data_IF_940625253600
#
_entry.id   IF_940625253600
#
_cell.length_a   1.000
_cell.length_b   1.000
_cell.length_c   1.000
_cell.angle_alpha   90.00
_cell.angle_beta   90.00
_cell.angle_gamma   90.00
#
_symmetry.space_group_name_H-M   'P 1'
#
loop_
_entity.id
_entity.type
_entity.pdbx_description
1 polymer ?
#
# COMPACT_ATOMS: atom_id res chain seq x y z
N UNK A 1 7.97 -35.01 -41.44
CA UNK A 1 7.49 -35.30 -39.75
C UNK A 1 7.43 -34.14 -38.91
N UNK A 2 8.78 -33.11 -39.22
CA UNK A 2 8.23 -32.16 -37.43
C UNK A 2 8.71 -30.89 -38.00
N UNK A 3 8.10 -30.56 -38.89
CA UNK A 3 7.63 -28.68 -39.29
C UNK A 3 6.33 -28.79 -39.04
N UNK A 4 5.59 -29.44 -38.88
CA UNK A 4 3.53 -29.47 -38.12
C UNK A 4 3.70 -29.07 -36.88
N UNK A 5 4.60 -30.32 -35.69
CA UNK A 5 5.09 -30.31 -34.28
C UNK A 5 5.57 -28.65 -34.45
N UNK A 6 6.34 -28.04 -34.88
CA UNK A 6 6.57 -26.60 -34.04
C UNK A 6 6.18 -25.23 -34.58
N UNK A 7 5.25 -25.89 -35.72
CA UNK A 7 4.01 -24.33 -35.82
C UNK A 7 2.82 -24.63 -34.90
N UNK A 8 2.43 -25.91 -34.61
CA UNK A 8 1.18 -26.23 -33.62
C UNK A 8 1.85 -25.77 -31.71
N UNK A 9 2.87 -25.60 -31.45
CA UNK A 9 3.90 -25.37 -30.45
C UNK A 9 3.47 -23.77 -30.25
N UNK A 10 3.71 -22.58 -31.71
CA UNK A 10 4.01 -21.57 -31.61
C UNK A 10 2.73 -20.59 -31.19
N UNK A 11 1.23 -21.20 -31.66
CA UNK A 11 -0.15 -20.93 -31.49
C UNK A 11 -0.34 -21.56 -30.02
N UNK A 12 -0.10 -22.33 -29.52
CA UNK A 12 -0.63 -22.63 -28.13
C UNK A 12 -0.05 -21.39 -26.99
N UNK A 13 1.63 -21.01 -27.44
CA UNK A 13 2.38 -19.86 -26.13
C UNK A 13 1.67 -18.78 -26.56
N UNK A 14 1.47 -17.89 -27.37
CA UNK A 14 0.86 -16.90 -27.95
C UNK A 14 -0.60 -16.61 -27.86
N UNK A 15 -1.58 -18.08 -28.06
CA UNK A 15 -2.84 -17.71 -27.25
C UNK A 15 -2.98 -17.53 -25.49
N UNK A 16 -1.48 -18.10 -24.87
CA UNK A 16 -1.69 -18.22 -23.52
C UNK A 16 -1.00 -16.42 -23.24
N UNK A 17 -0.06 -15.99 -23.92
CA UNK A 17 0.33 -14.81 -23.58
C UNK A 17 -0.83 -13.59 -24.11
N UNK A 18 -1.50 -13.96 -25.21
CA UNK A 18 -3.18 -12.73 -25.27
C UNK A 18 -3.94 -13.08 -24.39
N UNK A 19 -4.25 -14.21 -23.40
CA UNK A 19 -5.03 -14.09 -22.54
C UNK A 19 -4.26 -13.99 -21.21
N UNK A 20 -3.32 -13.79 -20.71
CA UNK A 20 -2.63 -13.15 -19.77
C UNK A 20 -2.77 -11.84 -20.33
N UNK A 21 -2.49 -11.20 -20.94
CA UNK A 21 -2.22 -9.76 -21.11
C UNK A 21 -3.28 -9.14 -21.47
N UNK A 22 -4.69 -10.10 -21.84
CA UNK A 22 -6.11 -9.66 -21.71
C UNK A 22 -6.94 -9.85 -20.26
N UNK A 23 -6.24 -10.87 -19.02
CA UNK A 23 -6.59 -10.88 -17.87
C UNK A 23 -5.66 -10.00 -17.41
N UNK A 24 -4.53 -9.58 -17.48
CA UNK A 24 -3.69 -8.22 -17.05
C UNK A 24 -4.83 -6.82 -17.25
N UNK A 25 -5.55 -6.60 -18.34
CA UNK A 25 -5.72 -5.83 -18.33
C UNK A 25 -7.40 -5.30 -17.51
N UNK A 26 -7.57 -6.71 -18.01
CA UNK A 26 -9.40 -6.38 -16.97
C UNK A 26 -9.27 -6.66 -15.26
N UNK A 27 -7.93 -6.94 -14.33
CA UNK A 27 -7.59 -6.93 -13.26
C UNK A 27 -7.24 -5.29 -13.15
N UNK A 28 -6.65 -5.05 -14.42
CA UNK A 28 -6.02 -3.37 -14.17
C UNK A 28 -7.21 -2.23 -14.19
N UNK A 29 -8.18 -2.56 -14.69
CA UNK A 29 -9.45 -1.76 -14.81
C UNK A 29 -10.26 -1.60 -13.55
N UNK A 30 -10.12 -3.28 -13.19
CA UNK A 30 -10.84 -3.28 -12.18
C UNK A 30 -10.63 -2.69 -10.54
N UNK A 31 -9.34 -2.93 -10.56
CA UNK A 31 -8.41 -2.34 -9.54
C UNK A 31 -8.55 -0.60 -9.98
N UNK A 32 -7.95 -0.54 -10.75
CA UNK A 32 -8.79 1.40 -11.37
C UNK A 32 -9.92 1.60 -10.58
N UNK A 33 -10.74 0.55 -10.84
CA UNK A 33 -12.45 1.12 -10.49
C UNK A 33 -12.70 1.40 -8.98
N UNK A 34 -11.47 0.42 -8.93
CA UNK A 34 -11.74 0.28 -6.69
C UNK A 34 -11.22 1.16 -6.28
N UNK A 35 -9.91 2.13 -6.58
CA UNK A 35 -9.57 3.14 -6.18
C UNK A 35 -10.18 4.24 -6.59
N UNK A 36 -10.71 4.10 -7.85
CA UNK A 36 -11.55 5.90 -7.21
C UNK A 36 -12.71 5.11 -7.00
N UNK A 37 -13.76 4.80 -6.57
CA UNK A 37 -14.77 4.18 -5.51
C UNK A 37 -13.96 4.30 -4.16
N UNK A 38 -13.04 3.72 -3.90
CA UNK A 38 -12.82 4.23 -2.23
C UNK A 38 -12.03 5.52 -1.90
N UNK A 39 -10.85 6.59 -2.87
CA UNK A 39 -10.90 7.58 -3.27
C UNK A 39 -12.09 8.55 -2.97
N UNK A 40 -13.19 8.27 -3.45
CA UNK A 40 -14.39 8.52 -4.09
C UNK A 40 -14.95 8.92 -2.35
N UNK A 41 -15.36 7.80 -1.53
CA UNK A 41 -15.80 7.50 -0.23
C UNK A 41 -15.04 7.83 0.74
N UNK A 42 -13.61 7.96 0.44
CA UNK A 42 -12.83 8.44 1.55
C UNK A 42 -13.13 10.16 1.38
N UNK A 43 -13.17 10.97 0.33
CA UNK A 43 -13.19 12.39 0.22
C UNK A 43 -14.83 12.69 1.10
N UNK A 44 -16.13 11.56 0.59
CA UNK A 44 -17.25 11.88 1.34
C UNK A 44 -17.28 11.57 2.85
N UNK A 45 -16.49 10.45 3.08
CA UNK A 45 -16.52 10.52 4.72
C UNK A 45 -15.62 11.78 5.20
N UNK A 46 -14.85 12.30 4.77
CA UNK A 46 -14.25 13.76 5.34
C UNK A 46 -15.08 14.53 4.94
N UNK A 47 -15.40 15.35 4.02
CA UNK A 47 -16.75 16.13 4.31
C UNK A 47 -17.98 16.20 4.51
N UNK A 48 -18.30 15.01 4.62
CA UNK A 48 -19.74 14.80 5.50
C UNK A 48 -19.38 14.45 7.14
N UNK A 49 -18.33 14.14 7.13
CA UNK A 49 -18.23 13.80 9.09
C UNK A 49 -18.79 15.06 9.60
N UNK A 50 -19.41 15.10 10.72
CA UNK A 50 -19.99 16.19 11.83
C UNK A 50 -18.37 16.62 12.82
N UNK A 51 -18.16 17.57 13.25
CA UNK A 51 -17.70 18.04 14.23
C UNK A 51 -17.45 16.85 15.29
N UNK A 52 -18.42 16.51 15.98
CA UNK A 52 -18.50 15.50 16.70
C UNK A 52 -17.40 14.07 16.39
N UNK A 53 -17.70 13.94 15.02
CA UNK A 53 -17.36 12.39 14.10
C UNK A 53 -15.83 13.15 14.01
N UNK A 54 -15.90 13.73 13.39
CA UNK A 54 -13.90 14.43 13.18
C UNK A 54 -13.12 14.11 14.17
N UNK A 55 -13.60 14.67 15.46
CA UNK A 55 -12.86 14.04 16.67
C UNK A 55 -12.51 13.16 17.46
N UNK A 56 -13.47 11.75 16.38
CA UNK A 56 -12.43 10.15 16.97
C UNK A 56 -12.08 10.17 15.97
N UNK A 57 -11.73 11.03 14.82
CA UNK A 57 -10.58 10.72 13.55
C UNK A 57 -8.97 11.41 14.52
N UNK A 58 -9.07 12.35 15.22
CA UNK A 58 -8.01 12.83 15.58
C UNK A 58 -6.98 12.23 16.85
N UNK A 59 -7.00 10.93 16.76
CA UNK A 59 -6.34 10.38 17.26
C UNK A 59 -6.22 9.96 18.81
N UNK A 60 -7.57 10.55 19.15
CA UNK A 60 -7.64 9.90 20.56
C UNK A 60 -8.62 8.49 20.87
N UNK A 61 -9.31 8.18 19.81
CA UNK A 61 -10.25 6.91 19.32
C UNK A 61 -9.04 5.38 19.31
N UNK A 62 -9.60 4.76 20.08
CA UNK A 62 -9.21 3.10 19.45
C UNK A 62 -9.49 2.90 18.25
N UNK A 63 -8.88 2.31 17.29
CA UNK A 63 -8.54 1.65 16.25
C UNK A 63 -10.01 0.57 15.90
N UNK A 64 -10.89 0.27 16.87
CA UNK A 64 -11.94 -0.42 16.64
C UNK A 64 -13.19 0.67 16.92
N UNK A 65 -13.09 1.73 17.44
CA UNK A 65 -14.03 3.10 17.66
C UNK A 65 -14.18 3.48 16.19
N UNK A 66 -12.83 3.82 15.84
CA UNK A 66 -13.18 4.60 14.47
C UNK A 66 -13.35 3.71 13.33
N UNK A 67 -13.10 2.25 13.44
CA UNK A 67 -13.54 1.58 12.48
C UNK A 67 -14.90 1.01 12.69
N UNK A 68 -15.96 1.29 13.86
CA UNK A 68 -17.36 1.09 13.47
C UNK A 68 -17.68 2.00 13.22
N UNK A 69 -17.21 3.43 13.14
CA UNK A 69 -17.62 5.00 12.43
C UNK A 69 -17.73 4.17 11.41
N UNK A 70 -16.79 4.22 10.46
CA UNK A 70 -16.46 4.01 9.13
C UNK A 70 -17.03 2.90 8.25
N UNK A 71 -17.43 2.03 9.59
CA UNK A 71 -18.27 0.69 8.92
C UNK A 71 -19.84 1.37 8.97
N UNK A 72 -20.41 1.66 9.73
CA UNK A 72 -21.99 2.40 9.59
C UNK A 72 -21.97 3.74 8.45
N UNK A 73 -20.91 4.02 7.72
CA UNK A 73 -20.48 5.31 6.65
C UNK A 73 -20.51 4.39 5.68
N UNK A 74 -19.91 3.80 5.92
CA UNK A 74 -19.81 2.67 3.91
C UNK A 74 -21.22 1.84 4.13
N UNK A 75 -21.69 1.26 5.73
CA UNK A 75 -23.31 0.64 5.15
C UNK A 75 -24.48 1.69 4.91
N UNK A 76 -24.19 3.20 5.49
CA UNK A 76 -25.18 4.24 4.44
C UNK A 76 -24.90 4.39 3.46
N UNK A 77 -23.80 4.62 2.76
CA UNK A 77 -23.82 4.98 1.22
C UNK A 77 -23.59 3.38 0.80
N UNK A 78 -24.16 2.82 1.15
CA UNK A 78 -24.76 1.16 0.73
C UNK A 78 -26.05 1.00 0.55
N UNK A 79 -26.83 2.05 1.38
CA UNK A 79 -28.39 1.72 1.61
C UNK A 79 -28.66 2.68 0.28
N UNK A 80 -28.06 4.12 0.63
CA UNK A 80 -28.54 5.06 -0.37
C UNK A 80 -27.76 4.67 -2.05
N UNK A 81 -27.40 4.07 -2.41
CA UNK A 81 -26.85 3.49 -3.71
C UNK A 81 -26.42 1.65 -3.41
N UNK A 82 -27.16 1.01 -3.15
CA UNK A 82 -26.75 -0.36 -3.16
C UNK A 82 -25.50 -1.48 -4.65
N UNK A 83 -25.62 -0.41 -5.60
CA UNK A 83 -24.76 -0.74 -6.48
C UNK A 83 -23.32 0.26 -6.79
N UNK A 84 -23.29 0.96 -5.87
CA UNK A 84 -21.78 2.34 -5.52
C UNK A 84 -20.77 0.37 -4.82
N UNK A 85 -21.39 -0.23 -4.25
CA UNK A 85 -19.99 -1.28 -3.35
C UNK A 85 -20.39 -2.41 -3.53
N UNK A 86 -19.98 -3.08 -4.54
CA UNK A 86 -19.93 -4.37 -4.99
C UNK A 86 -19.65 -5.56 -3.28
N UNK A 87 -20.84 -6.62 -3.37
CA UNK A 87 -20.86 -7.06 -1.92
C UNK A 87 -19.36 -7.33 -1.61
N UNK A 88 -18.54 -8.13 -2.60
CA UNK A 88 -17.24 -8.98 -1.99
C UNK A 88 -16.30 -7.85 -1.65
N UNK A 89 -16.70 -6.74 -2.13
CA UNK A 89 -15.54 -5.47 -1.61
C UNK A 89 -15.63 -4.75 -0.36
N UNK A 90 -16.45 -4.70 0.10
CA UNK A 90 -17.22 -3.82 1.21
C UNK A 90 -16.40 -4.03 2.39
N UNK A 91 -16.01 -5.34 3.06
CA UNK A 91 -14.99 -5.50 4.00
C UNK A 91 -13.87 -5.01 3.59
N UNK A 92 -13.18 -4.97 2.32
CA UNK A 92 -11.95 -4.83 2.12
C UNK A 92 -12.00 -3.69 2.38
N UNK A 93 -13.28 -2.09 2.07
CA UNK A 93 -13.05 -0.92 1.61
C UNK A 93 -12.94 -0.40 2.87
N UNK A 94 -13.57 -1.27 4.17
CA UNK A 94 -13.85 -0.63 5.37
C UNK A 94 -11.96 -0.83 5.97
N UNK A 95 -11.65 -1.62 6.22
CA UNK A 95 -10.28 -2.02 5.90
C UNK A 95 -9.08 -1.12 5.25
N UNK A 96 -9.55 -0.76 4.28
CA UNK A 96 -8.34 0.02 3.33
C UNK A 96 -8.73 1.93 3.84
N UNK A 97 -9.97 1.81 4.11
CA UNK A 97 -10.09 3.37 4.44
C UNK A 97 -9.78 3.71 5.88
N UNK A 98 -9.84 2.53 6.68
CA UNK A 98 -9.26 2.49 8.00
C UNK A 98 -8.17 2.86 8.15
N UNK A 99 -7.25 1.84 6.91
CA UNK A 99 -5.82 2.32 7.12
C UNK A 99 -5.63 3.31 6.48
N UNK A 100 -6.21 3.99 5.39
CA UNK A 100 -5.97 5.60 4.78
C UNK A 100 -6.44 6.38 6.16
N UNK A 101 -7.21 6.54 6.88
CA UNK A 101 -7.48 7.47 8.18
C UNK A 101 -6.72 7.43 9.19
N UNK A 102 -6.25 6.05 9.89
CA UNK A 102 -5.50 6.20 10.99
C UNK A 102 -3.84 5.40 10.99
N UNK A 103 -3.82 4.50 9.63
CA UNK A 103 -2.06 3.98 9.48
C UNK A 103 -1.83 4.95 8.50
N UNK A 104 -0.77 4.23 7.42
CA UNK A 104 0.20 4.65 6.56
C UNK A 104 -0.37 4.74 5.49
N UNK A 105 -1.85 4.83 5.28
CA UNK A 105 -2.67 4.56 3.88
C UNK A 105 -1.80 3.59 3.06
N UNK A 106 -1.50 3.43 1.76
CA UNK A 106 -1.77 2.27 1.03
C UNK A 106 -0.43 1.32 1.35
N UNK A 107 0.51 1.81 2.65
CA UNK A 107 1.52 0.92 2.88
C UNK A 107 1.49 -0.05 3.94
N UNK A 108 0.27 0.22 4.58
CA UNK A 108 -0.22 -0.51 5.89
C UNK A 108 -0.24 -1.44 6.13
N UNK A 109 -1.10 -2.20 4.87
CA UNK A 109 -1.17 -3.86 5.15
C UNK A 109 0.59 -4.11 4.48
N UNK A 110 1.19 -3.64 3.90
CA UNK A 110 3.19 -4.26 4.20
C UNK A 110 3.44 -3.75 5.19
N UNK A 111 3.45 -3.03 6.20
CA UNK A 111 3.66 -2.79 7.87
C UNK A 111 3.72 -4.12 8.44
N UNK A 112 2.02 -4.25 8.34
CA UNK A 112 1.77 -5.35 8.69
C UNK A 112 2.22 -6.96 8.34
N UNK A 113 2.48 -7.33 7.14
CA UNK A 113 2.84 -8.33 6.63
C UNK A 113 4.14 -8.29 7.17
N UNK A 114 4.43 -9.78 8.10
CA UNK A 114 5.82 -10.27 8.64
C UNK A 114 6.24 -10.95 7.50
N UNK A 115 6.34 -11.26 6.19
CA UNK A 115 7.04 -11.40 5.04
C UNK A 115 7.80 -10.57 4.20
N UNK A 116 7.44 -9.16 4.31
CA UNK A 116 7.82 -7.77 3.82
C UNK A 116 8.66 -7.74 5.00
N UNK A 117 10.35 -7.65 4.80
CA UNK A 117 11.74 -6.84 4.85
C UNK A 117 11.68 -5.51 4.94
N UNK A 118 11.28 -5.14 3.72
CA UNK A 118 11.26 -3.85 2.95
C UNK A 118 10.22 -3.30 2.26
N UNK A 119 10.46 -2.20 2.52
CA UNK A 119 9.36 -1.22 1.72
C UNK A 119 9.62 -0.12 1.16
N UNK A 120 9.69 0.08 -0.44
CA UNK A 120 10.32 1.14 -1.38
C UNK A 120 9.61 1.75 -1.94
N UNK A 121 9.39 3.34 -2.08
CA UNK A 121 8.22 4.22 -2.89
C UNK A 121 9.14 5.15 -3.20
N UNK A 122 8.96 4.97 -4.66
CA UNK A 122 9.48 5.92 -5.39
C UNK A 122 8.53 6.83 -6.16
N UNK A 123 7.98 8.00 -5.93
CA UNK A 123 7.18 8.35 -6.21
C UNK A 123 5.26 7.83 -6.15
N UNK A 124 4.42 8.90 -5.64
CA UNK A 124 3.44 8.30 -5.67
C UNK A 124 2.77 6.81 -6.13
N UNK A 125 3.25 6.58 -7.05
CA UNK A 125 2.67 5.32 -8.20
C UNK A 125 3.57 4.17 -8.45
N UNK A 126 4.70 4.32 -7.81
CA UNK A 126 5.49 2.92 -7.92
C UNK A 126 5.62 2.85 -6.26
N UNK A 127 5.32 1.49 -5.47
CA UNK A 127 5.68 0.82 -4.44
C UNK A 127 6.22 -0.45 -4.59
N UNK A 128 7.31 -0.76 -4.26
CA UNK A 128 8.10 -2.18 -4.28
C UNK A 128 8.04 -2.41 -2.97
N UNK A 129 7.78 -3.95 -2.94
CA UNK A 129 7.99 -4.57 -1.37
C UNK A 129 9.32 -5.41 -1.47
N UNK A 130 9.72 -5.85 -0.93
CA UNK A 130 11.29 -7.11 -0.71
C UNK A 130 10.42 -8.06 0.40
N UNK A 131 10.19 -9.44 -0.12
CA UNK A 131 10.19 -10.54 0.24
C UNK A 131 11.37 -11.79 0.12
N UNK A 132 11.50 -12.43 1.28
CA UNK A 132 12.14 -13.47 0.99
C UNK A 132 13.64 -13.24 -0.76
N UNK A 133 13.69 -12.15 0.00
CA UNK A 133 15.17 -11.89 -0.61
C UNK A 133 14.79 -10.96 -2.06
N UNK A 134 13.46 -10.92 -2.52
CA UNK A 134 12.99 -10.72 -3.57
C UNK A 134 12.18 -9.04 -3.50
N UNK A 135 12.31 -8.85 -4.73
CA UNK A 135 11.70 -7.63 -4.90
C UNK A 135 10.50 -7.24 -5.73
N UNK A 136 9.87 -6.94 -5.37
CA UNK A 136 8.58 -7.03 -5.94
C UNK A 136 7.06 -5.65 -6.06
N UNK A 137 7.28 -5.16 -7.75
CA UNK A 137 6.24 -4.24 -8.12
C UNK A 137 4.69 -4.37 -7.22
N UNK A 138 4.08 -3.90 -6.01
CA UNK A 138 3.01 -3.95 -5.72
C UNK A 138 1.78 -3.29 -6.88
N UNK A 139 0.44 -3.59 -6.75
CA UNK A 139 -0.57 -3.40 -7.16
C UNK A 139 -0.91 -1.56 -6.48
N UNK A 140 -0.59 -1.16 -5.04
CA UNK A 140 -0.71 -0.30 -4.03
C UNK A 140 -0.22 1.28 -5.23
N UNK A 141 -0.77 1.88 -4.42
CA UNK A 141 0.18 3.52 -4.45
C UNK A 141 -0.63 4.50 -4.01
N UNK A 142 -0.09 5.65 -3.76
CA UNK A 142 -1.26 6.60 -3.40
C UNK A 142 -1.78 7.11 -4.24
N UNK A 143 -2.35 8.31 -3.91
CA UNK A 143 -3.20 9.01 -5.17
C UNK A 143 -3.01 10.29 -6.15
N UNK A 144 -2.04 10.99 -5.30
CA UNK A 144 -0.95 12.07 -5.72
C UNK A 144 0.19 12.34 -5.14
N UNK A 145 0.75 12.88 -4.94
CA UNK A 145 1.97 13.64 -4.83
C UNK A 145 1.83 13.99 -3.48
N UNK A 146 0.96 14.90 -3.12
CA UNK A 146 0.20 15.39 -1.87
C UNK A 146 -0.12 14.66 -1.03
N UNK A 147 -0.88 13.39 -1.33
CA UNK A 147 -0.81 12.62 -0.76
C UNK A 147 0.69 11.44 -0.04
N UNK A 148 0.83 11.79 -0.64
CA UNK A 148 2.33 10.75 -0.37
C UNK A 148 3.05 11.79 0.35
N UNK A 149 2.92 13.28 0.24
CA UNK A 149 3.53 13.84 1.36
C UNK A 149 2.92 14.00 2.59
N UNK A 150 1.79 13.89 2.78
CA UNK A 150 0.79 14.20 4.24
C UNK A 150 1.18 12.60 4.67
N UNK A 151 1.49 11.32 4.20
CA UNK A 151 1.82 10.28 5.11
C UNK A 151 2.96 10.49 5.04
N UNK A 152 4.20 11.19 4.23
CA UNK A 152 5.89 11.03 4.92
C UNK A 152 5.22 12.29 6.24
N UNK A 153 5.05 13.54 6.11
CA UNK A 153 4.47 14.60 7.42
C UNK A 153 3.96 13.09 8.80
N UNK A 154 2.96 12.25 8.63
CA UNK A 154 2.72 11.36 9.37
C UNK A 154 3.28 10.81 9.86
N UNK A 155 4.75 10.24 8.79
CA UNK A 155 5.71 9.64 9.72
C UNK A 155 6.79 9.59 10.33
N UNK A 156 7.01 11.51 9.77
CA UNK A 156 7.72 12.14 10.71
C UNK A 156 7.55 12.97 12.04
N UNK A 157 6.40 13.49 11.98
CA UNK A 157 5.59 14.34 12.92
C UNK A 157 6.31 14.09 14.35
N UNK A 158 5.55 12.64 14.76
CA UNK A 158 5.75 11.85 15.80
C UNK A 158 7.37 11.85 16.42
N UNK A 159 8.02 11.54 15.06
CA UNK A 159 9.62 11.58 15.49
C UNK A 159 10.39 13.56 15.62
N UNK A 160 9.52 14.01 16.16
CA UNK A 160 9.65 15.67 16.48
C UNK A 160 10.75 15.96 15.00
N UNK A 161 10.72 15.27 13.86
CA UNK A 161 11.71 15.81 12.54
C UNK A 161 10.16 16.46 11.59
N UNK A 162 10.99 17.07 10.72
CA UNK A 162 10.14 18.02 9.84
C UNK A 162 11.07 17.32 8.19
N UNK A 163 10.27 17.45 7.00
CA UNK A 163 11.31 16.91 5.83
C UNK A 163 10.69 18.64 4.43
N UNK A 164 11.54 19.24 4.55
CA UNK A 164 10.94 20.37 3.48
C UNK A 164 12.15 20.87 2.84
N UNK A 165 11.89 21.65 1.52
CA UNK A 165 13.07 21.59 1.02
C UNK A 165 14.40 22.27 1.26
N UNK A 166 14.43 23.24 2.16
CA UNK A 166 15.35 23.41 2.95
C UNK A 166 16.58 22.06 3.77
N UNK A 167 15.65 21.14 4.01
CA UNK A 167 15.76 19.94 4.91
C UNK A 167 15.09 18.81 4.36
N UNK A 168 15.82 18.35 2.72
CA UNK A 168 14.82 17.79 1.70
C UNK A 168 15.44 15.36 2.60
N UNK A 169 16.43 15.56 3.36
CA UNK A 169 16.49 14.47 4.05
C UNK A 169 15.74 14.38 5.71
N UNK A 170 15.62 13.14 5.66
CA UNK A 170 15.30 12.39 6.65
C UNK A 170 15.44 11.06 7.08
N UNK A 171 16.87 10.98 7.80
CA UNK A 171 16.93 9.30 8.80
C UNK A 171 16.42 9.22 10.06
N UNK A 172 15.46 8.18 10.06
CA UNK A 172 15.13 8.01 11.46
C UNK A 172 14.61 6.62 11.60
N UNK A 173 13.87 5.96 12.75
CA UNK A 173 13.37 5.07 13.03
C UNK A 173 12.20 5.57 13.75
N UNK A 174 11.19 4.65 13.13
CA UNK A 174 9.88 4.32 14.30
C UNK A 174 9.74 3.60 15.18
N UNK A 175 8.56 3.46 15.55
CA UNK A 175 9.00 3.13 17.31
C UNK A 175 8.74 1.71 17.36
N UNK A 176 8.48 0.61 16.75
CA UNK A 176 8.64 -0.64 15.96
C UNK A 176 10.07 -0.98 15.50
N UNK A 177 11.06 0.11 15.94
CA UNK A 177 12.34 0.41 15.54
C UNK A 177 12.74 -0.05 14.11
N UNK A 178 12.11 0.03 13.06
CA UNK A 178 11.97 -0.38 11.77
C UNK A 178 12.77 1.44 11.44
N UNK A 179 13.50 1.15 10.72
CA UNK A 179 14.30 2.34 9.50
C UNK A 179 13.60 2.73 8.57
N UNK A 180 13.92 4.31 8.57
CA UNK A 180 13.04 5.19 7.74
C UNK A 180 13.82 5.91 6.97
N UNK A 181 14.42 5.85 5.66
CA UNK A 181 14.51 7.29 5.04
C UNK A 181 13.99 7.86 3.85
N UNK A 182 13.47 9.46 3.89
CA UNK A 182 13.08 9.51 3.20
C UNK A 182 13.99 10.92 2.21
N UNK A 183 13.55 11.27 0.99
CA UNK A 183 14.42 12.07 0.30
C UNK A 183 13.12 12.57 -0.49
N UNK A 184 13.05 13.91 -0.32
CA UNK A 184 12.18 14.56 -1.38
C UNK A 184 12.56 15.80 -2.12
N UNK A 185 12.13 16.32 -3.15
CA UNK A 185 12.42 17.39 -3.99
C UNK A 185 12.96 18.60 -3.06
N UNK A 186 14.14 19.16 -4.02
CA UNK A 186 14.78 19.03 -4.84
C UNK A 186 16.04 17.83 -5.30
N UNK A 187 16.23 17.02 -3.68
CA UNK A 187 17.39 16.05 -4.16
C UNK A 187 16.26 15.01 -5.06
N UNK A 188 15.47 14.88 -4.81
CA UNK A 188 14.62 13.57 -5.48
C UNK A 188 13.85 13.95 -6.54
N UNK A 189 14.77 13.54 -8.02
CA UNK A 189 14.10 14.16 -9.44
C UNK A 189 12.82 13.19 -9.77
N UNK A 190 12.62 12.48 -9.13
CA UNK A 190 11.20 11.28 -9.56
C UNK A 190 10.18 11.81 -8.81
N UNK A 191 9.96 12.71 -7.98
CA UNK A 191 9.15 13.41 -6.51
C UNK A 191 9.99 12.84 -4.93
N UNK A 192 8.54 12.39 -4.16
CA UNK A 192 8.94 11.76 -3.27
C UNK A 192 9.44 10.10 -3.15
N UNK A 193 10.77 9.75 -2.54
CA UNK A 193 11.19 8.65 -1.89
C UNK A 193 11.22 8.29 -0.70
N UNK A 194 11.13 7.09 -0.18
CA UNK A 194 10.63 6.47 1.23
C UNK A 194 11.41 5.40 0.73
N UNK A 195 12.23 4.66 1.99
CA UNK A 195 12.88 3.88 2.04
C UNK A 195 11.69 3.32 3.70
N UNK A 196 12.10 1.89 3.93
CA UNK A 196 11.21 1.39 5.21
C UNK A 196 11.63 0.21 5.14
N UNK A 197 13.00 0.00 5.86
CA UNK A 197 13.58 -1.54 6.35
C UNK A 197 12.72 -1.58 7.57
N UNK A 198 12.14 -2.87 7.62
CA UNK A 198 11.40 -3.56 9.28
C UNK A 198 11.98 -4.04 9.75
N UNK A 199 11.77 -3.89 11.14
CA UNK A 199 12.76 -4.38 12.30
C UNK A 199 12.36 -5.86 12.10
N UNK A 200 13.20 -6.77 12.07
CA UNK A 200 12.80 -8.20 12.39
C UNK A 200 12.24 -8.67 13.76
N UNK A 201 11.27 -9.62 13.74
CA UNK A 201 9.92 -9.53 14.63
C UNK A 201 10.82 -10.98 15.15
N UNK A 202 11.13 -11.95 14.25
CA UNK A 202 11.57 -12.90 14.67
C UNK A 202 13.32 -12.53 14.13
N UNK A 203 14.17 -12.95 15.40
CA UNK A 203 15.48 -13.14 15.54
C UNK A 203 15.53 -14.11 14.82
N UNK A 204 16.64 -14.01 13.63
CA UNK A 204 17.67 -15.57 13.30
C UNK A 204 18.33 -15.84 14.34
N UNK A 205 18.11 -17.20 14.21
CA UNK A 205 18.78 -18.00 15.16
C UNK A 205 19.98 -18.50 14.46
N UNK A 206 20.77 -19.49 15.12
CA UNK A 206 22.39 -19.63 14.85
C UNK A 206 21.88 -21.22 13.22
N UNK A 207 21.38 -22.01 14.16
CA UNK A 207 20.47 -22.84 13.10
C UNK A 207 19.90 -21.77 11.61
N UNK A 208 19.19 -21.27 11.60
CA UNK A 208 18.46 -20.48 10.53
C UNK A 208 19.49 -19.98 9.55
N UNK A 209 20.90 -19.05 9.92
CA UNK A 209 21.98 -18.87 9.16
C UNK A 209 22.55 -20.16 8.59
N UNK A 210 22.85 -21.33 9.38
CA UNK A 210 23.27 -22.41 9.07
C UNK A 210 22.62 -22.74 7.52
N UNK A 211 20.94 -23.17 7.73
CA UNK A 211 20.18 -23.56 6.96
C UNK A 211 19.97 -22.40 5.72
N UNK A 212 20.62 -21.00 5.54
CA UNK A 212 20.62 -20.16 5.02
C UNK A 212 21.93 -20.30 3.75
N UNK A 213 22.67 -20.82 4.40
CA UNK A 213 24.28 -21.07 4.30
C UNK A 213 24.18 -22.36 3.21
N UNK A 214 23.55 -23.09 3.82
CA UNK A 214 23.50 -24.52 2.52
C UNK A 214 22.19 -24.82 1.93
N UNK A 215 21.21 -23.60 1.44
CA UNK A 215 20.42 -23.28 0.75
C UNK A 215 21.39 -22.09 -0.37
N UNK A 216 22.11 -21.76 0.19
CA UNK A 216 23.28 -21.34 -1.23
C UNK A 216 24.00 -21.73 -2.13
N UNK A 217 23.43 -22.62 -2.68
CA UNK A 217 24.18 -23.46 -3.91
C UNK A 217 23.39 -23.24 -5.09
#
# INVERSE_FOLDING_TARGET
MKLLERLGRRDGTEKKEQAAIFAGRTNNAHEEGYQELKNGIHRRIVDDMTAEQQQVLDGRHTRQEVEAVITRYVQRVVEEDPFAVPRGERSRLVSDICDEILGLGPIEPFLKDDAVTEIMINGPKKIYVEKMGKIHLTQARFQDQAHLMAIIEKIVSPLGRHVDEASPIVDARLEDGSRVNIVIPPLSLSGPCVTIRKFSRIPLLIEDLIAYADGCV
#
